data_IF_993610638168
#
_entry.id   IF_993610638168
#
_cell.length_a   1.000
_cell.length_b   1.000
_cell.length_c   1.000
_cell.angle_alpha   90.00
_cell.angle_beta   90.00
_cell.angle_gamma   90.00
#
_symmetry.space_group_name_H-M   'P 1'
#
loop_
_entity.id
_entity.type
_entity.pdbx_description
1 polymer ?
#
# COMPACT_ATOMS: atom_id res chain seq x y z
N UNK A 1 24.59 -18.11 -1.86
CA UNK A 1 23.25 -16.78 -1.96
C UNK A 1 22.61 -16.52 -0.95
N UNK A 2 22.90 -14.91 -0.69
CA UNK A 2 21.70 -14.32 0.65
C UNK A 2 20.11 -14.34 -0.07
N UNK A 3 19.72 -14.74 0.84
CA UNK A 3 17.90 -13.79 0.47
C UNK A 3 17.90 -12.58 0.57
N UNK A 4 17.54 -11.80 -1.01
CA UNK A 4 17.63 -10.55 -1.07
C UNK A 4 16.13 -10.30 -0.68
N UNK A 5 15.50 -9.57 -0.41
CA UNK A 5 13.72 -8.91 -0.62
C UNK A 5 14.03 -7.66 -0.75
N UNK A 6 13.18 -7.15 -1.80
CA UNK A 6 13.36 -5.92 -2.86
C UNK A 6 11.81 -5.25 -2.61
N UNK A 7 12.01 -3.67 -2.44
CA UNK A 7 10.76 -3.09 -2.19
C UNK A 7 10.17 -2.39 -3.63
N UNK A 8 9.25 -2.75 -4.13
CA UNK A 8 9.18 -1.85 -4.77
C UNK A 8 7.62 -0.42 -4.27
N UNK A 9 7.91 0.55 -5.27
CA UNK A 9 7.01 1.86 -5.13
C UNK A 9 6.67 2.57 -6.48
N UNK A 10 5.64 3.06 -6.37
CA UNK A 10 4.47 2.90 -7.40
C UNK A 10 3.81 4.43 -7.53
N UNK A 11 3.82 5.51 -8.17
CA UNK A 11 3.52 6.54 -8.03
C UNK A 11 2.25 6.94 -9.28
N UNK A 12 0.64 7.40 -7.95
CA UNK A 12 -0.02 7.03 -8.53
C UNK A 12 -0.98 8.45 -8.84
N UNK A 13 -1.84 8.76 -10.44
CA UNK A 13 -2.58 9.71 -10.44
C UNK A 13 -4.19 9.38 -10.46
N UNK A 14 -5.08 9.96 -10.21
CA UNK A 14 -6.58 9.86 -10.57
C UNK A 14 -6.94 8.93 -9.64
N UNK A 15 -6.62 8.82 -8.52
CA UNK A 15 -7.19 7.21 -8.01
C UNK A 15 -6.61 7.72 -6.26
N UNK A 16 -7.54 7.79 -5.01
CA UNK A 16 -7.20 8.00 -3.67
C UNK A 16 -6.61 6.77 -3.20
N UNK A 17 -6.00 7.37 -2.41
CA UNK A 17 -5.51 6.39 -0.90
C UNK A 17 -6.47 5.32 -0.42
N UNK A 18 -7.51 5.21 -0.47
CA UNK A 18 -8.60 4.77 -0.13
C UNK A 18 -9.22 3.69 -0.76
N UNK A 19 -9.22 4.03 -2.32
CA UNK A 19 -9.49 3.45 -3.43
C UNK A 19 -7.91 2.84 -3.88
N UNK A 20 -7.02 2.54 -3.97
CA UNK A 20 -5.95 2.42 -3.92
C UNK A 20 -5.70 1.20 -2.94
N UNK A 21 -5.84 1.39 -1.68
CA UNK A 21 -5.46 0.28 -0.99
C UNK A 21 -6.70 -0.79 -0.79
N UNK A 22 -7.74 -0.39 -1.15
CA UNK A 22 -8.88 -1.32 -1.75
C UNK A 22 -8.98 -2.26 -2.42
N UNK A 23 -8.11 -1.48 -3.71
CA UNK A 23 -7.89 -2.29 -5.12
C UNK A 23 -6.58 -3.31 -4.79
N UNK A 24 -5.89 -3.31 -4.06
CA UNK A 24 -5.16 -4.13 -3.42
C UNK A 24 -4.69 -5.12 -2.40
N UNK A 25 -6.09 -4.91 -1.65
CA UNK A 25 -6.97 -5.63 -1.02
C UNK A 25 -7.50 -6.78 -1.60
N UNK A 26 -8.21 -6.58 -2.45
CA UNK A 26 -9.90 -6.70 -3.42
C UNK A 26 -8.81 -8.02 -4.65
N UNK A 27 -7.77 -7.43 -4.75
CA UNK A 27 -6.55 -8.67 -5.22
C UNK A 27 -6.34 -9.17 -4.64
N UNK A 28 -5.44 -9.01 -3.43
CA UNK A 28 -5.09 -10.38 -3.11
C UNK A 28 -6.04 -11.49 -1.85
N UNK A 29 -7.94 -10.77 -1.94
CA UNK A 29 -8.03 -11.55 -1.33
C UNK A 29 -8.16 -11.10 0.49
N UNK A 30 -7.62 -9.64 0.54
CA UNK A 30 -7.64 -9.44 2.07
C UNK A 30 -8.22 -7.83 2.36
N UNK A 31 -8.44 -7.65 3.49
CA UNK A 31 -8.81 -6.19 4.12
C UNK A 31 -7.74 -4.83 4.05
N UNK A 32 -8.46 -3.79 3.50
CA UNK A 32 -7.77 -2.41 3.71
C UNK A 32 -8.18 -1.97 5.09
N UNK A 33 -6.95 -1.20 5.78
CA UNK A 33 -7.05 -1.14 6.74
C UNK A 33 -6.50 1.06 6.84
N UNK A 34 -7.40 1.84 7.40
CA UNK A 34 -6.90 2.94 7.40
C UNK A 34 -6.10 3.11 8.83
N UNK A 35 -4.46 3.70 8.47
CA UNK A 35 -3.69 3.78 9.59
C UNK A 35 -3.92 5.14 10.21
N UNK A 36 -4.27 6.07 9.64
CA UNK A 36 -3.90 7.48 10.59
C UNK A 36 -2.55 8.36 10.07
N UNK A 37 -2.88 9.19 11.02
CA UNK A 37 -2.01 10.77 10.56
C UNK A 37 -0.79 10.76 9.84
N UNK A 38 -0.39 12.06 9.79
CA UNK A 38 1.00 12.24 8.90
C UNK A 38 0.45 12.55 7.20
N UNK A 39 0.82 10.96 6.63
CA UNK A 39 0.34 10.96 5.60
C UNK A 39 -1.26 10.44 4.93
N UNK A 40 -1.78 10.43 5.75
CA UNK A 40 -3.19 9.81 5.22
C UNK A 40 -2.72 8.20 5.09
N UNK A 41 -2.89 6.83 5.83
CA UNK A 41 -2.20 6.56 5.61
C UNK A 41 -3.38 4.99 5.21
N UNK A 42 -3.16 4.38 4.46
CA UNK A 42 -4.30 3.43 3.94
C UNK A 42 -3.29 1.67 3.88
N UNK A 43 -3.53 0.70 4.07
CA UNK A 43 -2.62 -0.06 4.43
C UNK A 43 -3.22 -1.45 3.71
N UNK A 44 -2.99 -2.74 3.41
CA UNK A 44 -3.63 -3.91 2.50
C UNK A 44 -2.15 -4.64 2.82
N UNK A 45 -2.93 -5.95 2.96
CA UNK A 45 -1.77 -7.33 3.44
C UNK A 45 -1.58 -7.93 1.96
N UNK A 46 -0.53 -8.39 1.36
CA UNK A 46 -0.41 -9.50 0.02
C UNK A 46 -0.95 -10.91 0.74
N UNK A 47 -1.00 -11.82 0.07
CA UNK A 47 -1.17 -13.34 -0.03
C UNK A 47 0.25 -13.85 0.88
N UNK A 48 1.49 -13.41 1.10
CA UNK A 48 2.54 -13.46 1.85
C UNK A 48 2.00 -13.00 3.11
N UNK A 49 1.66 -12.05 3.51
CA UNK A 49 1.51 -11.07 4.82
C UNK A 49 2.06 -10.02 4.69
N UNK A 50 2.89 -9.46 3.51
CA UNK A 50 3.34 -8.28 2.76
C UNK A 50 2.24 -7.17 2.97
N UNK A 51 3.03 -6.05 3.78
CA UNK A 51 2.15 -5.06 3.98
C UNK A 51 2.39 -3.97 2.97
N UNK A 52 1.34 -3.43 1.88
CA UNK A 52 1.53 -2.49 1.10
C UNK A 52 0.76 -1.05 1.68
N UNK A 53 1.32 0.40 1.55
CA UNK A 53 0.94 0.91 2.02
C UNK A 53 0.64 1.98 0.64
N UNK A 54 -1.00 3.07 1.10
CA UNK A 54 -0.98 3.92 0.17
C UNK A 54 -0.96 5.10 0.80
N UNK A 55 -0.01 6.54 0.63
CA UNK A 55 0.13 7.48 1.28
C UNK A 55 0.39 8.59 0.55
N UNK A 56 0.76 9.67 0.60
CA UNK A 56 1.13 10.73 0.24
C UNK A 56 2.94 10.73 0.30
N UNK A 57 3.43 10.96 -1.70
CA UNK A 57 4.36 11.10 -1.37
C UNK A 57 4.73 12.57 -1.11
N UNK A 58 5.25 12.99 -0.17
CA UNK A 58 5.28 14.48 0.27
C UNK A 58 7.03 14.60 0.51
N UNK A 59 7.41 13.96 -0.81
CA UNK A 59 9.00 14.57 -1.33
C UNK A 59 8.93 15.95 -1.91
N UNK A 60 9.46 16.79 -1.27
CA UNK A 60 9.50 18.24 -1.43
C UNK A 60 11.42 18.36 -2.40
#
# INVERSE_FOLDING_TARGET
MKTQRFGVEIELTGITRRDAAKLIADYFGTTSTYEGTGYNKYSALDSNGRKWTAMYDSSI
#
